data_IF_546706579477
#
_entry.id   IF_546706579477
#
_cell.length_a   1.000
_cell.length_b   1.000
_cell.length_c   1.000
_cell.angle_alpha   90.00
_cell.angle_beta   90.00
_cell.angle_gamma   90.00
#
_symmetry.space_group_name_H-M   'P 1'
#
loop_
_entity.id
_entity.type
_entity.pdbx_description
1 polymer ?
#
# COMPACT_ATOMS: atom_id res chain seq x y z
N UNK A 1 -8.53 -7.01 -21.92
CA UNK A 1 -7.31 -6.95 -21.61
C UNK A 1 -6.75 -6.53 -20.97
N UNK A 2 -5.91 -6.94 -19.78
CA UNK A 2 -5.52 -6.33 -18.57
C UNK A 2 -5.08 -5.04 -19.19
N UNK A 3 -5.54 -3.83 -18.49
CA UNK A 3 -5.14 -2.58 -18.06
C UNK A 3 -3.54 -2.54 -18.20
N UNK A 4 -2.80 -1.70 -19.55
CA UNK A 4 -1.56 -1.77 -19.70
C UNK A 4 -0.94 -0.94 -18.04
N UNK A 5 -0.37 -1.44 -17.13
CA UNK A 5 0.11 -0.47 -16.33
C UNK A 5 -0.01 1.44 -16.31
N UNK A 6 -0.65 1.94 -15.39
CA UNK A 6 -0.95 3.13 -15.71
C UNK A 6 0.02 3.73 -15.35
N UNK A 7 0.83 4.75 -15.78
CA UNK A 7 2.34 5.13 -16.03
C UNK A 7 2.46 6.58 -15.10
N UNK A 8 1.95 6.63 -14.17
CA UNK A 8 2.26 7.85 -12.98
C UNK A 8 3.31 8.09 -13.12
N UNK A 9 3.29 9.66 -13.20
CA UNK A 9 4.91 10.53 -13.15
C UNK A 9 5.05 10.48 -11.52
N UNK A 10 5.90 9.56 -11.38
CA UNK A 10 6.26 9.43 -9.94
C UNK A 10 7.04 8.47 -9.55
N UNK A 11 7.47 7.70 -8.33
CA UNK A 11 8.38 6.83 -7.92
C UNK A 11 7.18 6.37 -7.19
N UNK A 12 6.47 6.14 -6.72
CA UNK A 12 5.52 5.64 -5.73
C UNK A 12 4.78 4.02 -6.25
N UNK A 13 3.29 3.81 -5.77
CA UNK A 13 3.48 2.00 -5.70
C UNK A 13 2.82 2.82 -7.91
N UNK A 14 3.06 1.75 -8.16
CA UNK A 14 2.50 1.63 -10.19
C UNK A 14 1.09 1.30 -10.12
N UNK A 15 0.86 0.17 -8.77
CA UNK A 15 -0.45 -0.90 -9.42
C UNK A 15 -0.98 -0.82 -7.48
N UNK A 16 -2.51 -1.46 -7.88
CA UNK A 16 -3.31 -1.69 -6.64
C UNK A 16 -3.29 -2.86 -6.90
N UNK A 17 -2.28 -3.61 -7.12
CA UNK A 17 -2.26 -5.36 -7.11
C UNK A 17 -2.44 -5.92 -5.68
N UNK A 18 -2.67 -6.70 -5.55
CA UNK A 18 -3.00 -7.76 -3.91
C UNK A 18 -1.39 -8.07 -3.62
N UNK A 19 -1.35 -8.10 -2.06
CA UNK A 19 0.12 -7.80 -1.34
C UNK A 19 0.65 -9.49 -1.66
N UNK A 20 2.02 -9.31 -1.54
CA UNK A 20 2.68 -11.02 -1.32
C UNK A 20 2.05 -12.23 -0.28
N UNK A 21 1.23 -11.71 0.72
CA UNK A 21 0.90 -12.29 1.53
C UNK A 21 -0.80 -12.09 1.96
N UNK A 22 -1.40 -12.04 0.64
CA UNK A 22 -2.55 -11.08 1.12
C UNK A 22 -3.58 -13.01 0.76
N UNK A 23 -4.67 -13.08 1.45
CA UNK A 23 -5.08 -14.63 1.09
C UNK A 23 -6.13 -14.46 -0.64
N UNK A 24 -6.98 -13.27 -0.28
CA UNK A 24 -8.13 -13.07 -1.41
C UNK A 24 -7.10 -12.57 -2.39
N UNK A 25 -6.98 -12.87 -4.09
CA UNK A 25 -6.39 -11.90 -5.31
C UNK A 25 -7.76 -11.34 -5.77
N UNK A 26 -7.55 -9.75 -5.77
CA UNK A 26 -8.66 -8.77 -6.72
C UNK A 26 -7.91 -9.00 -7.75
N UNK A 27 -9.28 -9.44 -9.01
CA UNK A 27 -8.60 -9.26 -10.47
C UNK A 27 -9.71 -8.42 -10.84
N UNK A 28 -9.42 -7.32 -11.68
CA UNK A 28 -10.82 -6.41 -12.43
C UNK A 28 -11.04 -7.54 -13.43
N UNK A 29 -12.65 -7.33 -13.51
CA UNK A 29 -13.50 -8.52 -14.20
C UNK A 29 -14.32 -7.31 -15.04
N UNK A 30 -14.96 -7.76 -16.11
CA UNK A 30 -16.08 -7.08 -16.94
C UNK A 30 -17.18 -7.88 -16.05
N UNK A 31 -17.99 -7.00 -15.42
CA UNK A 31 -19.55 -7.53 -14.56
C UNK A 31 -20.41 -6.97 -15.82
N UNK A 32 -20.47 -6.49 -16.92
CA UNK A 32 -21.54 -6.13 -17.95
C UNK A 32 -22.32 -5.01 -17.45
N UNK A 33 -21.79 -4.46 -16.24
CA UNK A 33 -22.88 -3.00 -15.96
C UNK A 33 -22.12 -1.58 -16.13
N UNK A 34 -21.18 -1.61 -17.61
CA UNK A 34 -20.30 -0.72 -18.31
C UNK A 34 -19.41 0.20 -17.02
N UNK A 35 -19.45 -0.02 -16.53
CA UNK A 35 -18.52 0.76 -15.41
C UNK A 35 -16.95 0.69 -15.85
N UNK A 36 -16.77 -0.35 -16.62
CA UNK A 36 -15.55 -1.07 -16.91
C UNK A 36 -14.24 0.33 -17.44
N UNK A 37 -15.22 1.23 -18.06
CA UNK A 37 -14.29 2.47 -18.83
C UNK A 37 -14.54 3.70 -18.32
N UNK A 38 -15.10 3.93 -16.79
CA UNK A 38 -15.81 4.57 -16.08
C UNK A 38 -14.15 5.00 -15.17
N UNK A 39 -13.67 6.30 -15.10
CA UNK A 39 -12.22 7.09 -14.18
C UNK A 39 -12.94 6.52 -12.53
N UNK A 40 -12.00 5.42 -12.00
CA UNK A 40 -12.34 5.41 -10.83
C UNK A 40 -12.03 6.68 -9.96
N UNK A 41 -13.39 6.86 -9.15
CA UNK A 41 -12.89 8.11 -8.16
C UNK A 41 -11.56 8.16 -6.96
N UNK A 42 -10.91 9.00 -6.59
CA UNK A 42 -9.81 8.88 -5.96
C UNK A 42 -10.34 8.71 -4.55
N UNK A 43 -9.54 7.59 -3.47
CA UNK A 43 -9.80 6.72 -2.73
C UNK A 43 -9.57 7.98 -1.68
N UNK A 44 -10.76 7.99 -0.74
CA UNK A 44 -11.22 8.48 0.19
C UNK A 44 -10.30 7.78 1.48
N UNK A 45 -9.28 8.81 2.28
CA UNK A 45 -8.95 8.70 3.42
C UNK A 45 -9.57 7.87 4.89
N UNK A 46 -9.60 7.05 4.84
CA UNK A 46 -9.67 6.09 6.23
C UNK A 46 -9.55 6.46 7.15
N UNK A 47 -9.89 7.40 8.50
CA UNK A 47 -8.92 6.93 9.61
C UNK A 47 -9.70 6.03 10.48
N UNK A 48 -9.03 4.34 10.94
CA UNK A 48 -9.39 3.20 11.85
C UNK A 48 -8.48 3.30 12.82
N UNK A 49 -9.09 2.88 14.36
CA UNK A 49 -8.94 2.48 15.47
C UNK A 49 -7.81 1.14 15.47
N UNK A 50 -6.57 1.53 15.25
CA UNK A 50 -5.58 0.08 15.30
C UNK A 50 -5.87 -0.58 16.24
N UNK A 51 -5.81 -2.11 16.52
CA UNK A 51 -5.57 -3.00 17.51
C UNK A 51 -3.88 -3.50 17.68
N UNK A 52 -3.10 -2.89 17.10
CA UNK A 52 -1.54 -3.16 17.29
C UNK A 52 -1.05 -3.61 19.31
N UNK A 53 -0.89 -4.67 18.93
CA UNK A 53 -0.30 -5.01 20.57
C UNK A 53 1.10 -4.49 20.49
N UNK A 54 1.68 -4.35 19.73
CA UNK A 54 2.90 -2.96 20.29
C UNK A 54 2.98 -2.09 18.88
N UNK A 55 3.32 -1.05 19.26
CA UNK A 55 3.40 0.33 18.22
C UNK A 55 4.91 1.11 18.03
N UNK A 56 6.14 0.41 18.67
CA UNK A 56 7.63 0.57 19.10
C UNK A 56 7.89 -0.46 17.98
N UNK A 57 8.11 0.22 17.03
CA UNK A 57 9.08 -0.76 15.96
C UNK A 57 10.89 -0.73 16.24
N UNK A 58 11.75 -1.41 16.37
CA UNK A 58 13.15 -1.36 16.30
C UNK A 58 14.11 -1.62 14.60
N UNK A 59 15.03 -1.25 15.19
CA UNK A 59 15.67 -0.89 13.94
C UNK A 59 17.32 -1.64 14.51
N UNK A 60 18.48 -1.96 13.82
CA UNK A 60 19.62 -2.33 14.24
C UNK A 60 20.59 -1.93 12.74
N UNK A 61 20.23 -1.32 11.85
CA UNK A 61 20.77 -0.27 10.55
C UNK A 61 21.49 0.89 11.25
N UNK A 62 23.21 0.48 10.87
CA UNK A 62 24.00 1.04 11.19
C UNK A 62 23.96 2.54 10.93
N UNK A 63 22.98 2.72 9.84
CA UNK A 63 22.50 4.12 8.85
C UNK A 63 22.15 4.99 9.10
N UNK A 64 21.18 4.35 10.93
CA UNK A 64 19.95 5.57 11.20
C UNK A 64 20.53 5.53 12.34
N UNK A 65 20.42 7.13 13.30
CA UNK A 65 20.66 6.85 14.38
C UNK A 65 20.20 6.97 16.06
N UNK A 66 19.08 5.84 15.46
CA UNK A 66 18.02 5.62 16.61
C UNK A 66 17.45 4.22 16.28
N UNK A 67 17.22 3.43 17.29
CA UNK A 67 16.85 1.93 17.47
C UNK A 67 15.68 1.82 17.80
N UNK A 68 14.52 3.06 17.49
CA UNK A 68 13.19 2.76 18.29
C UNK A 68 12.91 4.05 17.15
N UNK A 69 11.51 3.71 16.30
CA UNK A 69 10.35 4.22 16.19
C UNK A 69 8.96 3.74 16.17
N UNK A 70 8.03 5.20 15.74
CA UNK A 70 6.73 4.38 15.91
C UNK A 70 6.37 4.65 13.83
N UNK A 71 5.61 4.01 13.46
CA UNK A 71 4.71 4.29 12.48
C UNK A 71 3.29 4.34 12.51
N UNK A 72 2.88 5.38 12.58
CA UNK A 72 1.25 5.64 12.36
C UNK A 72 0.57 5.51 11.81
N UNK A 73 1.11 4.79 10.27
CA UNK A 73 -0.11 4.15 9.56
C UNK A 73 0.36 2.96 9.44
N UNK A 74 -0.99 2.27 9.09
CA UNK A 74 -1.16 0.25 8.28
C UNK A 74 -1.18 0.74 7.25
N UNK A 75 -0.63 1.69 6.32
CA UNK A 75 -0.62 1.61 4.84
C UNK A 75 -0.02 2.86 4.59
N UNK A 76 0.28 3.28 2.84
CA UNK A 76 0.55 4.63 2.87
C UNK A 76 0.23 4.36 1.03
N UNK A 77 -0.81 5.56 0.97
CA UNK A 77 -1.20 5.81 -0.44
C UNK A 77 -0.12 6.49 -1.61
N UNK A 78 0.42 6.47 -1.28
CA UNK A 78 2.22 6.92 -1.96
C UNK A 78 2.92 6.10 -2.09
N UNK A 79 3.32 4.99 -1.52
CA UNK A 79 4.24 3.80 -1.44
C UNK A 79 5.33 4.06 -2.59
N UNK A 80 5.89 4.97 -2.01
CA UNK A 80 7.60 5.50 -2.27
C UNK A 80 8.61 4.65 -1.92
N UNK A 81 9.15 4.16 -3.40
CA UNK A 81 10.07 3.80 -3.44
C UNK A 81 11.29 3.46 -2.34
N UNK A 82 11.27 4.61 -1.88
CA UNK A 82 12.34 4.81 -1.13
C UNK A 82 11.78 4.78 0.68
N UNK A 83 10.60 4.16 0.67
CA UNK A 83 9.83 3.97 2.01
C UNK A 83 10.41 3.28 2.56
N UNK A 84 11.05 3.30 4.09
CA UNK A 84 11.40 2.41 4.97
C UNK A 84 10.44 1.02 5.49
N UNK A 85 9.34 1.70 5.54
CA UNK A 85 8.00 1.05 5.87
C UNK A 85 7.63 -0.15 5.00
N UNK A 86 8.21 0.10 3.80
CA UNK A 86 7.79 -0.74 2.81
C UNK A 86 7.84 -2.15 2.52
N UNK A 87 8.80 -2.95 3.20
CA UNK A 87 8.74 -4.31 3.48
C UNK A 87 8.01 -4.71 4.36
N UNK A 88 7.35 -4.05 5.88
CA UNK A 88 6.52 -4.51 6.38
C UNK A 88 4.39 -4.11 5.97
N UNK A 89 4.70 -3.47 4.88
CA UNK A 89 3.17 -2.98 4.14
C UNK A 89 2.51 -4.43 3.71
N UNK A 90 3.65 -5.47 2.83
CA UNK A 90 3.21 -6.67 2.97
C UNK A 90 2.69 -7.87 3.82
N UNK A 91 2.52 -7.33 4.84
CA UNK A 91 1.64 -8.45 6.12
C UNK A 91 0.65 -7.78 6.83
N UNK A 92 0.32 -6.63 6.27
CA UNK A 92 -0.28 -5.79 6.84
C UNK A 92 -2.06 -5.58 5.86
#
# INVERSE_FOLDING_TARGET
MPAGPIRWKGRGAASNGSGRFETEKRIPFDDGWGTADEEPMPLATTLSIDSTRTIIARNDSPDIGFDRSINPYRGCEHGCIYCYARPSHAYL
#
